data_IF_297583030179
#
_entry.id   IF_297583030179
#
_cell.length_a   1.000
_cell.length_b   1.000
_cell.length_c   1.000
_cell.angle_alpha   90.00
_cell.angle_beta   90.00
_cell.angle_gamma   90.00
#
_symmetry.space_group_name_H-M   'P 1'
#
loop_
_entity.id
_entity.type
_entity.pdbx_description
1 polymer ?
#
# COMPACT_ATOMS: atom_id res chain seq x y z
N UNK A 1 15.79 47.03 -24.83
CA UNK A 1 14.17 46.56 -25.01
C UNK A 1 13.08 45.40 -25.61
N UNK A 2 14.28 44.78 -26.55
CA UNK A 2 13.46 43.74 -27.75
C UNK A 2 13.44 42.45 -27.20
N UNK A 3 14.14 41.75 -25.92
CA UNK A 3 13.95 40.76 -25.91
C UNK A 3 13.49 40.55 -24.92
N UNK A 4 12.64 41.40 -23.85
CA UNK A 4 11.53 41.32 -23.14
C UNK A 4 10.19 41.13 -24.26
N UNK A 5 10.08 41.78 -25.14
CA UNK A 5 9.42 41.68 -26.52
C UNK A 5 8.87 40.16 -26.92
N UNK A 6 10.32 39.86 -27.55
CA UNK A 6 10.17 38.37 -27.86
C UNK A 6 9.46 37.52 -26.89
N UNK A 7 9.98 37.66 -25.31
CA UNK A 7 9.47 36.66 -24.91
C UNK A 7 8.17 36.04 -24.33
N UNK A 8 7.55 38.10 -24.44
CA UNK A 8 6.07 38.04 -23.80
C UNK A 8 5.43 37.46 -25.42
N UNK A 9 6.37 37.82 -26.68
CA UNK A 9 5.37 37.12 -27.63
C UNK A 9 5.18 35.41 -27.85
N UNK A 10 6.15 35.05 -27.45
CA UNK A 10 6.67 33.12 -27.21
C UNK A 10 5.62 33.11 -26.47
N UNK A 11 5.30 33.36 -25.18
CA UNK A 11 4.46 33.07 -24.25
C UNK A 11 3.01 33.29 -24.32
N UNK A 12 3.02 34.23 -25.32
CA UNK A 12 1.19 34.55 -25.80
C UNK A 12 1.10 33.63 -26.81
N UNK A 13 1.54 33.35 -27.91
CA UNK A 13 1.45 32.25 -29.23
C UNK A 13 1.53 30.88 -28.72
N UNK A 14 2.12 30.54 -27.67
CA UNK A 14 2.32 28.85 -26.66
C UNK A 14 0.86 28.88 -26.26
N UNK A 15 0.61 29.99 -25.09
CA UNK A 15 -0.94 30.15 -24.66
C UNK A 15 -2.42 30.20 -25.68
N UNK A 16 -2.21 30.62 -27.32
CA UNK A 16 -2.78 30.72 -28.39
C UNK A 16 -3.41 28.82 -28.65
N UNK A 17 -2.00 28.68 -29.00
CA UNK A 17 -1.69 27.53 -29.57
C UNK A 17 -2.57 26.51 -28.65
N UNK A 18 -2.86 26.61 -27.81
CA UNK A 18 -3.52 25.65 -26.53
C UNK A 18 -4.83 25.31 -27.30
N UNK A 19 -4.98 27.12 -26.96
CA UNK A 19 -6.81 26.79 -27.60
C UNK A 19 -6.89 26.55 -28.73
N UNK A 20 -6.58 25.71 -29.73
CA UNK A 20 -7.45 25.28 -31.06
C UNK A 20 -7.41 23.62 -30.41
N UNK A 21 -7.79 23.21 -29.32
CA UNK A 21 -8.05 22.38 -29.04
C UNK A 21 -9.72 22.21 -28.35
N UNK A 22 -10.19 24.07 -28.16
CA UNK A 22 -11.21 24.32 -27.67
C UNK A 22 -12.69 24.72 -28.63
N UNK A 23 -11.78 25.17 -29.69
CA UNK A 23 -12.77 25.40 -30.73
C UNK A 23 -13.28 24.12 -31.81
N UNK A 24 -12.56 23.16 -31.27
CA UNK A 24 -13.03 21.83 -32.20
C UNK A 24 -14.08 21.33 -31.09
N UNK A 25 -14.28 21.24 -30.09
CA UNK A 25 -15.62 20.52 -29.09
C UNK A 25 -16.37 20.38 -29.81
N UNK A 26 -17.17 21.40 -30.60
CA UNK A 26 -18.52 21.04 -31.01
C UNK A 26 -18.39 20.79 -32.98
N UNK A 27 -18.02 20.25 -33.50
CA UNK A 27 -17.74 19.21 -34.29
C UNK A 27 -18.97 18.09 -33.69
N UNK A 28 -19.97 17.84 -34.11
CA UNK A 28 -20.48 16.74 -34.24
C UNK A 28 -20.24 15.69 -34.76
N UNK A 29 -19.71 14.50 -33.70
CA UNK A 29 -18.34 13.19 -34.75
C UNK A 29 -19.64 12.96 -35.91
N UNK A 30 -18.64 12.62 -37.26
CA UNK A 30 -18.80 12.71 -38.29
C UNK A 30 -19.20 10.90 -38.38
N UNK A 31 -20.13 10.63 -37.51
CA UNK A 31 -20.76 9.42 -37.41
C UNK A 31 -21.26 8.40 -38.98
N UNK A 32 -20.77 9.20 -40.08
CA UNK A 32 -20.94 8.42 -41.32
C UNK A 32 -19.72 7.76 -41.81
N UNK A 33 -18.43 7.31 -40.67
CA UNK A 33 -17.35 7.00 -40.43
C UNK A 33 -17.54 5.92 -40.10
N UNK A 34 -18.51 5.66 -38.99
CA UNK A 34 -18.29 4.50 -38.45
C UNK A 34 -19.61 3.90 -38.80
N UNK A 35 -19.14 2.20 -38.88
CA UNK A 35 -19.99 1.41 -38.98
C UNK A 35 -21.40 0.81 -38.78
N UNK A 36 -22.74 0.85 -39.56
CA UNK A 36 -23.63 0.44 -38.93
C UNK A 36 -23.86 -1.02 -37.96
N UNK A 37 -25.14 -0.90 -37.41
CA UNK A 37 -25.08 -2.06 -36.35
C UNK A 37 -24.92 -3.63 -36.79
N UNK A 38 -25.15 -3.78 -38.14
CA UNK A 38 -25.30 -4.71 -38.52
C UNK A 38 -23.97 -5.86 -39.12
N UNK A 39 -23.72 -6.01 -38.08
CA UNK A 39 -22.06 -6.39 -38.25
C UNK A 39 -20.66 -6.08 -37.69
N UNK A 40 -20.97 -4.85 -36.64
CA UNK A 40 -19.56 -4.29 -35.94
C UNK A 40 -19.96 -4.95 -34.52
N UNK A 41 -18.96 -4.80 -33.72
CA UNK A 41 -18.91 -4.44 -32.27
C UNK A 41 -19.13 -3.84 -31.66
N UNK A 42 -19.88 -3.24 -30.39
CA UNK A 42 -20.32 -1.82 -29.99
C UNK A 42 -18.93 -1.47 -29.15
N UNK A 43 -18.34 -0.68 -29.40
CA UNK A 43 -17.47 0.06 -28.49
C UNK A 43 -18.18 1.02 -26.78
N UNK A 44 -17.48 1.43 -26.06
CA UNK A 44 -18.16 2.39 -25.09
C UNK A 44 -16.87 3.13 -24.26
N UNK A 45 -17.50 4.38 -24.21
CA UNK A 45 -16.06 5.19 -23.68
C UNK A 45 -17.04 5.38 -22.24
N UNK A 46 -15.98 4.80 -21.34
CA UNK A 46 -15.96 4.51 -20.39
C UNK A 46 -15.39 5.92 -19.34
N UNK A 47 -15.76 6.00 -18.13
CA UNK A 47 -14.80 7.02 -17.19
C UNK A 47 -14.42 6.55 -16.11
N UNK A 48 -13.19 6.65 -15.32
CA UNK A 48 -12.97 6.37 -14.33
C UNK A 48 -12.90 7.61 -13.07
N UNK A 49 -12.99 7.79 -12.06
CA UNK A 49 -12.51 9.03 -11.36
C UNK A 49 -10.76 9.00 -11.02
N UNK A 50 -10.33 10.09 -11.79
CA UNK A 50 -9.13 10.48 -11.49
C UNK A 50 -8.31 10.58 -9.97
N UNK A 51 -8.95 10.93 -9.03
CA UNK A 51 -8.56 11.25 -7.65
C UNK A 51 -9.20 10.09 -7.02
N UNK A 52 -9.90 9.05 -7.37
CA UNK A 52 -9.88 7.62 -6.89
C UNK A 52 -8.40 6.73 -7.32
N UNK A 53 -8.15 6.86 -9.09
CA UNK A 53 -6.74 6.76 -9.32
C UNK A 53 -5.76 6.98 -8.57
N UNK A 54 -5.59 8.25 -8.34
CA UNK A 54 -4.67 8.87 -7.29
C UNK A 54 -4.32 8.88 -6.34
N UNK A 55 -5.41 8.28 -5.45
CA UNK A 55 -5.59 8.09 -4.44
C UNK A 55 -5.24 6.56 -4.26
N UNK A 56 -4.11 6.51 -4.06
CA UNK A 56 -3.38 5.36 -4.60
C UNK A 56 -3.64 4.13 -3.12
N UNK A 57 -3.88 3.41 -3.20
CA UNK A 57 -4.62 1.97 -2.53
C UNK A 57 -3.68 2.38 -0.96
N UNK A 58 -4.94 2.86 -0.02
CA UNK A 58 -5.00 3.42 1.08
C UNK A 58 -3.01 3.02 1.77
N UNK A 59 -2.71 3.77 1.77
CA UNK A 59 -1.10 3.73 2.61
C UNK A 59 -0.69 3.21 3.76
N UNK A 60 0.08 1.86 4.07
CA UNK A 60 -0.09 1.03 5.42
C UNK A 60 -0.30 2.18 6.17
N UNK A 61 -0.84 1.99 7.42
CA UNK A 61 -0.77 2.48 8.23
C UNK A 61 0.74 2.43 8.98
N UNK A 62 1.47 3.22 9.51
CA UNK A 62 2.67 3.00 9.78
C UNK A 62 2.72 3.96 11.42
N UNK A 63 4.11 3.28 11.77
CA UNK A 63 4.13 4.18 13.75
C UNK A 63 5.89 4.45 13.52
N UNK A 64 6.08 4.92 14.35
CA UNK A 64 7.88 4.99 14.33
C UNK A 64 8.21 4.67 14.96
N UNK A 65 9.66 3.99 14.54
CA UNK A 65 10.48 3.19 14.50
C UNK A 65 11.11 3.60 15.97
N UNK A 66 11.09 4.06 16.74
CA UNK A 66 12.50 4.86 17.63
C UNK A 66 12.02 4.58 18.75
N UNK A 67 10.43 5.11 19.35
CA UNK A 67 10.03 4.61 20.10
C UNK A 67 10.43 3.68 21.18
N UNK A 68 10.85 3.76 22.51
CA UNK A 68 11.32 3.28 23.81
C UNK A 68 10.06 2.13 24.12
N UNK A 69 9.73 1.54 22.97
CA UNK A 69 8.42 0.77 23.11
C UNK A 69 8.86 -1.01 22.76
N UNK A 70 8.25 -1.63 23.13
CA UNK A 70 7.94 -2.90 22.14
C UNK A 70 6.29 -2.76 21.36
N UNK A 71 6.50 -2.58 20.09
CA UNK A 71 5.61 -2.87 19.30
C UNK A 71 5.11 -4.21 18.07
N UNK A 72 3.76 -4.49 18.61
CA UNK A 72 3.33 -5.89 17.89
C UNK A 72 2.43 -5.60 17.23
N UNK A 73 1.65 -6.67 16.14
CA UNK A 73 0.37 -6.58 15.44
C UNK A 73 -0.71 -7.06 15.96
N UNK A 74 -1.59 -7.23 16.47
CA UNK A 74 -3.06 -8.21 17.05
C UNK A 74 -3.49 -8.11 15.88
N UNK A 75 -4.14 -9.98 15.38
CA UNK A 75 -4.93 -10.01 13.98
C UNK A 75 -5.07 -11.42 14.22
N UNK A 76 -6.87 -11.47 14.25
CA UNK A 76 -7.59 -12.44 14.20
C UNK A 76 -7.32 -13.57 15.39
N UNK A 77 -7.23 -12.35 16.60
CA UNK A 77 -7.07 -14.12 18.13
C UNK A 77 -5.25 -13.53 18.41
N UNK A 78 -4.70 -13.43 17.45
CA UNK A 78 -2.86 -13.32 17.69
C UNK A 78 -2.09 -12.58 17.62
N UNK A 79 -1.46 -12.49 18.33
CA UNK A 79 -0.11 -11.28 18.73
C UNK A 79 0.98 -12.07 17.71
N UNK A 80 1.73 -11.15 17.09
CA UNK A 80 3.11 -11.20 16.54
C UNK A 80 4.26 -10.00 16.36
N UNK A 81 5.12 -10.42 17.18
CA UNK A 81 5.88 -9.84 17.80
C UNK A 81 7.24 -9.88 17.29
N UNK A 82 8.37 -9.11 17.69
CA UNK A 82 10.09 -9.30 16.81
C UNK A 82 10.81 -9.47 17.91
N UNK A 83 11.45 -10.06 18.62
CA UNK A 83 11.75 -9.63 20.06
C UNK A 83 13.65 -9.73 19.71
N UNK A 84 14.68 -9.35 20.66
CA UNK A 84 16.02 -8.97 20.35
C UNK A 84 16.63 -10.32 20.00
N UNK A 85 16.19 -11.37 20.30
CA UNK A 85 16.81 -12.66 20.33
C UNK A 85 16.42 -14.07 19.01
N UNK A 86 16.25 -12.59 17.47
CA UNK A 86 16.42 -12.83 16.54
C UNK A 86 15.04 -13.81 15.84
N UNK A 87 13.81 -14.86 16.32
CA UNK A 87 13.12 -15.00 15.91
C UNK A 87 11.50 -14.30 16.16
N UNK A 88 10.68 -14.08 15.27
CA UNK A 88 9.64 -13.57 15.45
C UNK A 88 8.88 -14.06 16.64
N UNK A 89 7.58 -13.72 17.05
CA UNK A 89 6.69 -14.84 18.03
C UNK A 89 5.28 -14.48 17.40
N UNK A 90 4.59 -15.78 17.82
CA UNK A 90 3.06 -16.12 17.54
C UNK A 90 2.51 -16.36 18.56
N UNK A 91 1.60 -15.77 19.03
CA UNK A 91 0.90 -16.18 20.14
C UNK A 91 -0.23 -15.54 20.52
N UNK A 92 -0.97 -16.50 21.27
CA UNK A 92 -2.63 -15.60 22.06
C UNK A 92 -2.85 -14.81 22.75
N UNK A 93 -1.37 -14.55 23.75
CA UNK A 93 -1.25 -13.36 23.99
C UNK A 93 -0.08 -12.45 23.96
N UNK A 94 0.19 -11.53 24.21
CA UNK A 94 1.32 -10.68 24.28
C UNK A 94 2.41 -11.46 25.23
N UNK A 95 3.43 -11.28 24.74
CA UNK A 95 4.71 -11.81 25.18
C UNK A 95 5.27 -11.13 26.79
N UNK A 96 5.73 -11.99 27.84
CA UNK A 96 5.66 -11.38 28.82
C UNK A 96 4.74 -10.46 29.57
N UNK A 97 3.21 -10.88 28.83
CA UNK A 97 1.98 -10.40 29.17
C UNK A 97 1.86 -10.44 31.06
N UNK A 98 2.45 -11.13 31.49
CA UNK A 98 2.33 -11.90 33.16
C UNK A 98 3.54 -10.55 33.81
N UNK A 99 4.25 -10.31 33.14
CA UNK A 99 5.35 -9.48 33.75
C UNK A 99 5.05 -7.81 33.82
N UNK A 100 4.19 -7.44 32.29
CA UNK A 100 4.05 -6.02 31.65
C UNK A 100 2.77 -5.87 31.03
N UNK A 101 2.56 -5.10 31.54
CA UNK A 101 1.01 -4.56 30.84
C UNK A 101 1.05 -4.12 29.44
N UNK A 102 0.53 -4.63 28.75
CA UNK A 102 0.32 -4.65 27.03
C UNK A 102 -1.14 -3.97 26.80
N UNK A 103 -1.45 -3.15 25.96
CA UNK A 103 -2.64 -2.66 25.35
C UNK A 103 -2.39 -2.66 23.66
N UNK A 104 -4.02 -2.33 23.31
CA UNK A 104 -3.83 -2.18 21.67
C UNK A 104 -4.27 -0.98 22.07
N UNK A 105 -4.29 -0.65 20.67
CA UNK A 105 -4.88 0.67 20.58
C UNK A 105 -6.18 0.61 20.74
N UNK A 106 -7.33 1.87 20.93
CA UNK A 106 -8.51 1.99 21.25
C UNK A 106 -9.57 1.84 20.08
N UNK A 107 -8.69 2.01 18.65
CA UNK A 107 -9.34 1.86 17.18
C UNK A 107 -8.27 0.60 16.50
N UNK A 108 -9.41 0.03 15.84
CA UNK A 108 -8.00 -0.56 14.29
C UNK A 108 -7.43 -0.26 13.86
N UNK A 109 -6.18 0.06 14.20
CA UNK A 109 -5.23 0.56 12.73
C UNK A 109 -5.76 0.26 11.39
N UNK A 110 -6.17 -1.00 10.98
CA UNK A 110 -6.61 -0.99 9.59
C UNK A 110 -7.29 -2.63 9.74
N UNK A 111 -8.05 -2.86 8.43
CA UNK A 111 -8.64 -3.74 8.25
C UNK A 111 -7.79 -5.06 6.73
N UNK A 112 -8.47 -6.51 6.97
CA UNK A 112 -7.88 -7.35 6.16
C UNK A 112 -8.55 -8.11 5.66
N UNK A 113 -8.19 -8.99 4.65
CA UNK A 113 -9.34 -10.18 3.75
C UNK A 113 -8.22 -10.80 3.90
N UNK A 114 -6.59 -11.09 4.27
CA UNK A 114 -6.07 -12.13 4.55
C UNK A 114 -6.03 -13.34 5.22
N UNK A 115 -5.88 -14.53 5.44
CA UNK A 115 -5.83 -15.64 6.57
C UNK A 115 -4.86 -15.55 7.34
N UNK A 116 -5.17 -15.86 8.21
CA UNK A 116 -4.35 -16.19 9.26
C UNK A 116 -2.99 -16.95 9.26
N UNK A 117 -3.34 -18.02 8.68
CA UNK A 117 -1.66 -18.31 8.01
C UNK A 117 -0.79 -17.60 7.11
N UNK A 118 -1.34 -17.00 6.13
CA UNK A 118 -0.72 -15.91 5.49
C UNK A 118 0.27 -15.25 6.52
N UNK A 119 -0.05 -14.50 7.06
CA UNK A 119 -0.05 -13.26 8.21
C UNK A 119 1.55 -14.42 9.04
N UNK A 120 0.94 -16.03 9.51
CA UNK A 120 1.87 -16.82 10.61
C UNK A 120 3.04 -17.08 9.21
N UNK A 121 3.30 -17.13 7.94
CA UNK A 121 3.59 -17.38 7.24
C UNK A 121 4.84 -15.78 6.95
N UNK A 122 4.18 -14.66 6.64
CA UNK A 122 5.12 -14.02 6.80
C UNK A 122 5.80 -13.70 8.00
N UNK A 123 5.10 -13.49 9.41
CA UNK A 123 6.33 -13.93 10.86
C UNK A 123 7.09 -14.74 10.54
N UNK A 124 6.72 -16.31 10.40
CA UNK A 124 7.93 -17.23 10.28
C UNK A 124 8.87 -17.32 8.88
N UNK A 125 8.67 -16.44 7.92
CA UNK A 125 10.11 -16.12 6.97
C UNK A 125 10.37 -14.65 7.34
N UNK A 126 10.11 -14.16 8.18
CA UNK A 126 11.14 -12.71 8.30
C UNK A 126 12.03 -12.38 8.64
N UNK A 127 12.82 -13.32 9.66
CA UNK A 127 14.06 -13.10 9.48
C UNK A 127 14.87 -13.68 8.21
N UNK A 128 14.41 -14.39 7.31
CA UNK A 128 15.19 -14.80 5.94
C UNK A 128 14.79 -13.66 4.95
N UNK A 129 14.07 -13.12 5.01
CA UNK A 129 13.52 -11.78 4.41
C UNK A 129 14.47 -10.39 4.67
N UNK A 130 14.36 -10.32 6.19
CA UNK A 130 15.28 -8.89 6.60
C UNK A 130 16.15 -8.80 7.21
N UNK A 131 16.62 -10.12 7.51
CA UNK A 131 17.79 -10.26 8.69
C UNK A 131 17.21 -10.32 9.68
N UNK A 132 18.09 -10.24 10.86
CA UNK A 132 17.99 -10.67 12.68
C UNK A 132 17.99 -9.06 12.76
N UNK A 133 17.54 -9.16 14.00
CA UNK A 133 17.39 -7.51 15.04
C UNK A 133 18.24 -7.50 14.85
N UNK A 134 17.77 -5.98 15.10
CA UNK A 134 19.01 -4.19 14.78
C UNK A 134 18.08 -3.56 15.16
N UNK A 135 18.66 -2.72 16.86
CA UNK A 135 17.84 -2.07 17.29
C UNK A 135 17.12 -0.49 16.60
N UNK A 136 18.25 -0.29 15.54
CA UNK A 136 17.89 0.92 14.64
C UNK A 136 17.55 0.62 13.15
N UNK A 137 17.15 -0.86 12.86
CA UNK A 137 17.63 -0.95 11.62
C UNK A 137 16.24 -1.56 11.03
N UNK A 138 15.82 -3.08 11.88
CA UNK A 138 15.13 -3.96 11.95
C UNK A 138 14.92 -4.96 13.14
N UNK A 139 13.86 -3.85 14.14
CA UNK A 139 13.70 -3.93 15.20
C UNK A 139 11.63 -4.35 15.12
N UNK A 140 11.34 -4.40 16.30
CA UNK A 140 9.93 -4.59 16.56
C UNK A 140 9.00 -3.84 16.26
N UNK A 141 9.20 -2.47 15.64
CA UNK A 141 8.52 -1.24 15.19
C UNK A 141 8.71 -1.73 13.62
N UNK A 142 9.67 -1.81 13.33
CA UNK A 142 10.11 -2.56 11.41
C UNK A 142 9.06 -3.17 11.43
N UNK A 143 9.71 -4.26 12.22
CA UNK A 143 8.57 -5.92 11.84
C UNK A 143 7.07 -5.41 11.73
N UNK A 144 6.52 -4.91 13.01
CA UNK A 144 5.19 -4.09 12.62
C UNK A 144 4.69 -3.53 11.82
N UNK A 145 5.50 -2.20 11.46
CA UNK A 145 4.86 -1.56 10.26
C UNK A 145 5.12 -2.82 8.56
N UNK A 146 5.66 -3.59 8.46
CA UNK A 146 5.77 -4.38 7.71
C UNK A 146 4.64 -5.64 7.41
N UNK A 147 4.77 -6.11 8.64
CA UNK A 147 2.96 -6.34 8.92
C UNK A 147 1.87 -6.04 8.48
N UNK A 148 1.70 -4.53 9.42
CA UNK A 148 1.09 -3.69 8.74
C UNK A 148 0.93 -3.39 7.02
N UNK A 149 1.70 -3.45 6.80
CA UNK A 149 1.72 -3.27 5.20
C UNK A 149 1.31 -4.23 4.28
N UNK A 150 1.37 -5.93 4.63
CA UNK A 150 0.91 -7.03 4.47
C UNK A 150 -0.56 -6.81 4.34
N UNK A 151 -0.84 -6.93 5.78
CA UNK A 151 -1.96 -6.35 6.10
C UNK A 151 -3.37 -5.56 5.45
N UNK A 152 -2.78 -4.33 5.04
CA UNK A 152 -3.37 -3.48 4.25
C UNK A 152 -3.10 -3.36 2.90
N UNK A 153 -3.33 -4.91 2.23
CA UNK A 153 -3.53 -5.33 1.02
C UNK A 153 -4.53 -5.25 0.73
N UNK A 154 -5.03 -4.89 -0.52
CA UNK A 154 -6.25 -5.17 -1.61
C UNK A 154 -6.43 -6.56 -1.80
N UNK A 155 -7.37 -7.45 -0.74
CA UNK A 155 -7.99 -8.99 -1.49
C UNK A 155 -7.03 -9.82 -0.35
N UNK A 156 -7.46 -10.86 -0.83
CA UNK A 156 -6.62 -12.26 -0.26
C UNK A 156 -5.76 -12.92 -0.62
N UNK A 157 -5.09 -12.64 -1.45
CA UNK A 157 -3.64 -12.48 -2.13
C UNK A 157 -2.08 -12.59 -1.11
N UNK A 158 -1.86 -13.91 -0.68
CA UNK A 158 -0.66 -13.66 0.40
C UNK A 158 0.80 -13.63 -0.23
N UNK A 159 1.57 -12.32 0.27
CA UNK A 159 2.51 -12.03 -0.42
C UNK A 159 3.67 -13.07 -0.60
N UNK A 160 4.53 -12.99 -1.86
CA UNK A 160 5.65 -14.50 -1.99
C UNK A 160 6.30 -14.28 -1.10
N UNK A 161 6.96 -13.57 -0.55
CA UNK A 161 7.73 -13.99 1.02
C UNK A 161 7.13 -14.33 2.19
N UNK A 162 5.74 -14.39 2.58
CA UNK A 162 5.04 -15.14 3.06
C UNK A 162 5.11 -16.69 3.20
N UNK A 163 5.01 -16.95 2.17
CA UNK A 163 4.76 -18.13 1.37
C UNK A 163 6.03 -19.02 1.68
N UNK A 164 7.28 -18.41 1.64
CA UNK A 164 8.69 -18.97 2.28
C UNK A 164 8.78 -20.24 2.75
N UNK A 165 9.18 -21.51 2.82
CA UNK A 165 9.99 -22.27 3.90
C UNK A 165 10.77 -22.16 5.24
N UNK A 166 11.12 -20.78 5.57
CA UNK A 166 11.64 -20.78 7.13
C UNK A 166 10.60 -21.11 7.94
N UNK A 167 11.41 -21.38 8.96
CA UNK A 167 10.55 -21.49 10.25
C UNK A 167 11.36 -20.76 11.63
N UNK A 168 11.63 -19.27 11.01
CA UNK A 168 11.84 -18.35 12.16
C UNK A 168 11.17 -17.72 13.05
N UNK A 169 10.30 -18.60 13.12
CA UNK A 169 9.38 -17.55 14.84
C UNK A 169 9.13 -18.94 15.81
N UNK A 170 9.02 -18.51 16.68
CA UNK A 170 8.55 -19.33 17.83
C UNK A 170 6.57 -19.49 18.14
N UNK A 171 6.56 -20.11 18.39
CA UNK A 171 4.74 -20.65 18.52
C UNK A 171 4.39 -20.75 19.89
N UNK A 172 3.58 -20.21 20.43
CA UNK A 172 2.93 -20.46 22.01
C UNK A 172 1.85 -19.76 22.60
#
# INVERSE_FOLDING_TARGET
MHLKLLILFSVTCALFCETDAWFWRRRKGNSKQCPRRGGASPYYFGTTNLWCMKKGKRGAPSRNTWALSHRFIYYKGYYFEFLSNSNAAIGTRARESHRCSSSREGSPAGYSSLSLDCIKGCARNYRCTYGRYRLLRNNCHNFANRLSAVLCTTGTTCPSWCRGSCKHAVEG
#
